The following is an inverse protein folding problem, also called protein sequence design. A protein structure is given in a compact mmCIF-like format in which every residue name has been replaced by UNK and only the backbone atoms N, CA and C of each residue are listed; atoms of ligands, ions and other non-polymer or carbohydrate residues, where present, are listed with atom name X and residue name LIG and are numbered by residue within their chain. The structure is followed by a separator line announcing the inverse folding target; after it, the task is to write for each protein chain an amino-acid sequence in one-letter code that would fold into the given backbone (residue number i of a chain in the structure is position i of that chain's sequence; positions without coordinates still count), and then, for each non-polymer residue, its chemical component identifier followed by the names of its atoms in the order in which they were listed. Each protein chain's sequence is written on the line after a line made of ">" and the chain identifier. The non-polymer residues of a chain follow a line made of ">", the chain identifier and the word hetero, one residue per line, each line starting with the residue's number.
data_IF_115912780996
#
_entry.id   IF_115912780996
#
_cell.length_a   1.000
_cell.length_b   1.000
_cell.length_c   1.000
_cell.angle_alpha   90.00
_cell.angle_beta   90.00
_cell.angle_gamma   90.00
#
_symmetry.space_group_name_H-M   'P 1'
#
loop_
_entity.id
_entity.type
_entity.pdbx_description
1 polymer ?
#
# COMPACT_ATOMS: atom_id res chain seq x y z
N UNK A 1 5.80 19.43 24.54
CA UNK A 1 5.81 17.26 24.03
C UNK A 1 4.76 17.02 23.37
N UNK A 2 5.34 17.75 21.86
CA UNK A 2 4.38 17.30 20.54
C UNK A 2 5.76 17.61 19.17
N UNK A 3 6.83 17.20 19.39
CA UNK A 3 7.39 17.53 18.40
C UNK A 3 8.48 16.15 18.20
N UNK A 4 7.76 15.09 18.90
CA UNK A 4 9.27 13.67 18.68
C UNK A 4 8.16 12.43 17.99
N UNK A 5 7.03 12.49 17.37
CA UNK A 5 6.61 11.67 16.21
C UNK A 5 6.61 11.55 15.13
N UNK A 6 7.73 12.30 14.70
CA UNK A 6 7.82 12.13 13.06
C UNK A 6 9.85 12.03 12.90
N UNK A 7 10.83 11.30 13.70
CA UNK A 7 11.59 11.93 13.40
C UNK A 7 11.78 10.60 12.92
N UNK A 8 11.79 10.56 11.68
CA UNK A 8 12.13 9.30 10.74
C UNK A 8 13.51 9.44 10.30
N UNK A 9 14.51 8.71 10.92
CA UNK A 9 15.80 8.76 10.77
C UNK A 9 15.50 8.24 9.58
N UNK A 10 15.97 8.68 8.38
CA UNK A 10 16.31 8.25 7.19
C UNK A 10 18.09 7.76 7.07
N UNK A 11 16.98 6.39 7.71
CA UNK A 11 18.84 5.48 7.06
C UNK A 11 18.79 4.69 5.91
N UNK A 12 19.99 5.45 4.69
CA UNK A 12 19.83 4.46 3.90
C UNK A 12 20.03 3.10 4.18
N UNK A 13 18.99 2.47 3.13
CA UNK A 13 19.06 1.05 3.53
C UNK A 13 20.36 0.74 3.49
N UNK A 14 21.20 -0.12 4.51
CA UNK A 14 21.84 -0.99 4.20
C UNK A 14 22.20 -1.39 3.39
N UNK A 15 22.94 -1.68 2.40
CA UNK A 15 22.82 -3.32 1.84
C UNK A 15 23.81 -4.12 2.64
N UNK A 16 22.47 -4.65 3.21
CA UNK A 16 22.61 -6.82 3.37
C UNK A 16 23.23 -7.34 2.76
N UNK A 17 24.67 -7.25 2.54
CA UNK A 17 25.79 -8.36 2.02
C UNK A 17 25.95 -9.68 2.75
N UNK A 18 24.91 -10.63 2.34
CA UNK A 18 24.80 -11.50 3.33
C UNK A 18 26.55 -11.70 3.51
N UNK A 19 26.89 -12.66 4.69
CA UNK A 19 27.51 -12.99 4.99
C UNK A 19 28.20 -14.25 4.29
N UNK A 20 28.68 -13.86 3.45
CA UNK A 20 29.46 -14.94 2.68
C UNK A 20 29.59 -16.70 3.34
N UNK A 21 28.89 -17.65 3.37
CA UNK A 21 28.91 -18.76 3.71
C UNK A 21 30.78 -19.27 4.13
N UNK A 22 30.95 -19.70 5.02
CA UNK A 22 32.51 -20.27 5.05
C UNK A 22 32.57 -21.50 4.11
N UNK A 23 33.36 -21.39 3.36
CA UNK A 23 33.56 -22.71 2.44
C UNK A 23 33.50 -23.59 3.34
N UNK A 24 32.87 -25.11 3.07
CA UNK A 24 33.07 -26.25 3.45
C UNK A 24 34.68 -26.77 3.44
N UNK A 25 35.21 -27.18 4.73
CA UNK A 25 36.42 -28.22 4.63
C UNK A 25 36.11 -29.10 3.73
N UNK A 26 36.92 -29.66 2.79
CA UNK A 26 36.97 -30.99 2.38
C UNK A 26 37.84 -31.64 3.56
N UNK A 27 36.79 -32.42 4.19
CA UNK A 27 37.85 -33.24 5.74
C UNK A 27 37.73 -34.65 4.35
N UNK A 28 39.04 -35.46 4.06
CA UNK A 28 38.72 -36.77 3.87
C UNK A 28 38.92 -37.74 5.01
N UNK A 29 37.98 -38.34 5.49
CA UNK A 29 37.68 -39.99 5.86
C UNK A 29 37.03 -40.74 5.41
N UNK A 30 37.55 -41.89 4.09
CA UNK A 30 36.73 -42.53 4.22
C UNK A 30 37.13 -43.77 5.48
N UNK A 31 35.68 -44.11 5.85
CA UNK A 31 35.94 -45.19 6.68
C UNK A 31 36.04 -46.28 5.87
N UNK A 32 37.15 -47.20 6.40
CA UNK A 32 37.48 -48.61 5.66
C UNK A 32 36.36 -49.66 5.74
N UNK A 33 35.60 -50.01 5.13
CA UNK A 33 34.27 -51.15 5.26
C UNK A 33 35.16 -52.39 5.70
N UNK A 34 34.70 -52.84 6.55
CA UNK A 34 35.11 -54.09 7.47
C UNK A 34 35.26 -55.02 6.44
N UNK A 35 35.38 -56.13 5.88
CA UNK A 35 34.94 -56.83 5.45
C UNK A 35 34.27 -58.22 6.22
N UNK A 36 32.80 -58.64 5.91
CA UNK A 36 32.22 -59.69 6.42
C UNK A 36 32.60 -60.30 5.90
N UNK A 37 33.11 -61.90 6.32
CA UNK A 37 32.39 -63.17 5.51
C UNK A 37 31.37 -63.51 4.91
N UNK A 38 31.30 -63.80 3.76
CA UNK A 38 29.82 -64.14 3.34
C UNK A 38 29.54 -65.24 3.76
N UNK A 39 28.20 -65.54 4.62
CA UNK A 39 27.88 -66.81 5.36
C UNK A 39 26.54 -67.17 3.72
N UNK A 40 27.21 -68.22 3.54
CA UNK A 40 26.60 -69.24 1.97
C UNK A 40 25.22 -69.94 2.64
N UNK A 41 24.07 -69.33 2.35
CA UNK A 41 22.83 -69.54 2.73
C UNK A 41 22.06 -69.10 1.11
N UNK A 42 21.61 -70.61 0.49
CA UNK A 42 20.40 -70.83 -0.84
C UNK A 42 20.32 -69.45 -1.42
N UNK A 43 21.16 -69.52 -2.41
CA UNK A 43 20.18 -68.56 -3.44
C UNK A 43 19.20 -69.44 -3.75
N UNK A 44 17.76 -69.14 -3.51
CA UNK A 44 16.47 -69.53 -4.65
C UNK A 44 16.51 -68.22 -5.83
N UNK A 45 17.44 -68.87 -6.95
CA UNK A 45 17.24 -68.09 -8.46
C UNK A 45 16.09 -66.58 -8.58
N UNK A 46 16.11 -65.65 -7.20
CA UNK A 46 15.32 -64.11 -7.80
C UNK A 46 15.80 -63.84 -9.31
N UNK A 47 14.52 -64.04 -10.00
CA UNK A 47 14.76 -63.89 -11.44
C UNK A 47 15.08 -62.24 -11.69
N UNK A 48 16.45 -61.71 -12.21
CA UNK A 48 16.48 -60.36 -11.91
C UNK A 48 14.84 -59.59 -12.55
N UNK A 49 14.24 -58.93 -11.71
CA UNK A 49 13.05 -58.15 -12.44
C UNK A 49 13.05 -56.91 -13.38
N UNK A 50 14.39 -56.87 -13.83
CA UNK A 50 15.01 -56.30 -14.94
C UNK A 50 14.79 -57.28 -16.22
N UNK A 51 15.27 -58.65 -16.28
CA UNK A 51 15.30 -59.42 -17.28
C UNK A 51 13.52 -60.26 -16.95
N UNK A 52 13.25 -60.05 -16.09
CA UNK A 52 11.79 -60.30 -15.93
C UNK A 52 10.67 -59.23 -17.27
N UNK A 53 11.21 -58.23 -16.95
CA UNK A 53 10.62 -56.89 -17.60
C UNK A 53 10.45 -56.72 -19.47
N UNK A 54 12.05 -57.33 -19.58
CA UNK A 54 12.85 -56.85 -20.76
C UNK A 54 11.80 -58.39 -21.67
N UNK A 55 11.89 -59.51 -21.11
CA UNK A 55 11.47 -60.67 -21.60
C UNK A 55 9.79 -60.27 -21.85
N UNK A 56 8.93 -60.02 -20.76
CA UNK A 56 7.71 -59.10 -21.05
C UNK A 56 7.32 -58.45 -22.11
N UNK A 57 8.15 -57.58 -22.10
CA UNK A 57 8.49 -56.48 -23.26
C UNK A 57 8.37 -57.17 -24.85
N UNK A 58 9.60 -57.91 -24.63
CA UNK A 58 10.14 -59.46 -26.06
C UNK A 58 8.17 -59.46 -26.15
N UNK A 59 7.43 -60.57 -26.03
CA UNK A 59 6.62 -61.23 -25.68
C UNK A 59 5.21 -59.71 -26.39
N UNK A 60 5.30 -58.52 -26.07
CA UNK A 60 4.30 -57.28 -26.81
C UNK A 60 3.47 -57.01 -25.60
N UNK A 61 3.95 -57.43 -24.35
CA UNK A 61 3.25 -56.91 -22.31
C UNK A 61 3.15 -55.12 -22.78
N UNK A 62 2.29 -54.59 -22.23
CA UNK A 62 2.29 -53.37 -22.10
C UNK A 62 2.91 -52.78 -20.92
N UNK A 63 4.23 -51.81 -21.04
CA UNK A 63 4.93 -51.09 -19.86
C UNK A 63 4.41 -50.34 -19.30
N UNK A 64 3.13 -50.04 -19.48
CA UNK A 64 2.69 -48.92 -18.72
C UNK A 64 2.37 -48.90 -17.22
N UNK A 65 2.50 -49.97 -16.58
CA UNK A 65 2.42 -50.74 -15.28
C UNK A 65 3.92 -50.72 -14.68
N UNK A 66 4.98 -50.45 -15.76
CA UNK A 66 6.28 -50.75 -14.71
C UNK A 66 6.50 -49.82 -14.41
N UNK A 67 7.40 -49.64 -13.08
CA UNK A 67 8.09 -48.62 -11.99
C UNK A 67 8.65 -47.57 -13.81
N UNK A 68 8.71 -46.06 -13.38
CA UNK A 68 9.28 -45.15 -14.46
C UNK A 68 11.03 -45.20 -13.91
N UNK A 69 11.14 -45.91 -12.97
CA UNK A 69 12.68 -46.17 -12.63
C UNK A 69 13.44 -46.59 -13.62
N UNK A 70 12.57 -48.06 -13.71
CA UNK A 70 13.19 -49.06 -14.87
C UNK A 70 12.86 -48.95 -16.33
N UNK A 71 12.14 -47.79 -16.59
CA UNK A 71 12.15 -47.89 -18.21
C UNK A 71 13.58 -47.59 -18.56
N UNK A 72 14.16 -46.89 -18.10
CA UNK A 72 15.71 -46.47 -18.60
C UNK A 72 16.38 -47.31 -19.00
N UNK A 73 16.47 -48.50 -18.14
CA UNK A 73 17.40 -49.77 -17.51
C UNK A 73 16.48 -51.18 -18.87
N UNK A 74 15.47 -50.64 -19.02
CA UNK A 74 14.66 -51.71 -19.99
C UNK A 74 14.78 -51.24 -21.81
N UNK A 75 15.36 -49.95 -21.49
CA UNK A 75 15.67 -49.95 -22.51
C UNK A 75 16.63 -50.02 -23.37
N UNK A 76 17.75 -50.36 -22.35
CA UNK A 76 19.18 -50.41 -22.67
C UNK A 76 19.21 -51.91 -22.92
N UNK A 77 18.47 -52.84 -22.17
CA UNK A 77 18.43 -54.18 -22.51
C UNK A 77 18.01 -54.54 -23.34
N UNK A 78 16.46 -53.89 -24.14
CA UNK A 78 15.72 -54.16 -25.30
C UNK A 78 16.92 -54.24 -26.67
N UNK A 79 17.86 -52.94 -26.26
CA UNK A 79 18.22 -52.53 -27.30
C UNK A 79 19.65 -53.34 -27.35
N UNK A 80 19.90 -53.86 -26.66
CA UNK A 80 21.27 -55.12 -26.60
C UNK A 80 20.68 -56.13 -27.16
N UNK A 81 19.57 -56.59 -27.00
CA UNK A 81 18.95 -57.77 -27.45
C UNK A 81 18.81 -57.65 -28.82
N UNK A 82 18.30 -56.76 -29.31
CA UNK A 82 17.73 -56.13 -30.59
C UNK A 82 19.63 -56.77 -31.36
N UNK A 83 20.28 -56.04 -30.47
CA UNK A 83 21.67 -55.90 -31.30
C UNK A 83 22.43 -57.77 -31.43
N UNK A 84 22.13 -58.31 -30.54
CA UNK A 84 22.39 -59.22 -30.09
C UNK A 84 21.82 -60.47 -31.46
N UNK A 85 20.42 -60.13 -31.59
CA UNK A 85 19.68 -60.79 -32.40
C UNK A 85 19.50 -60.41 -33.89
N UNK A 86 20.34 -59.41 -34.27
CA UNK A 86 20.99 -58.83 -35.52
C UNK A 86 22.65 -59.65 -35.82
N UNK A 87 23.65 -59.42 -34.94
CA UNK A 87 24.52 -59.91 -34.80
C UNK A 87 24.56 -61.58 -35.29
N UNK A 88 22.95 -62.36 -34.64
CA UNK A 88 23.58 -63.58 -34.94
C UNK A 88 22.37 -64.23 -36.27
N UNK A 89 21.83 -63.07 -36.64
CA UNK A 89 21.22 -63.13 -38.14
C UNK A 89 19.54 -63.33 -37.65
N UNK A 90 18.82 -63.32 -36.85
CA UNK A 90 17.79 -63.45 -36.31
C UNK A 90 17.03 -62.24 -36.94
N UNK A 91 16.28 -61.88 -38.07
CA UNK A 91 15.57 -60.68 -38.48
C UNK A 91 14.26 -60.50 -38.37
N UNK A 92 13.63 -61.52 -38.10
CA UNK A 92 11.64 -61.03 -37.37
C UNK A 92 11.98 -61.17 -36.10
N UNK A 93 12.81 -61.70 -35.17
CA UNK A 93 13.15 -61.58 -34.07
C UNK A 93 13.98 -60.02 -33.65
N UNK A 94 14.81 -59.83 -34.49
CA UNK A 94 15.05 -58.03 -34.10
C UNK A 94 14.00 -57.36 -34.64
N UNK A 95 13.18 -57.41 -35.30
CA UNK A 95 12.09 -56.74 -35.99
C UNK A 95 11.02 -56.38 -34.53
N UNK A 96 10.89 -56.90 -33.57
CA UNK A 96 9.89 -57.38 -33.01
C UNK A 96 10.71 -56.53 -31.54
N UNK A 97 12.49 -56.60 -31.19
CA UNK A 97 12.88 -56.32 -30.02
C UNK A 97 12.59 -54.41 -30.57
N UNK A 98 12.83 -54.68 -31.72
CA UNK A 98 12.75 -52.68 -32.19
C UNK A 98 11.36 -52.73 -32.28
N UNK A 99 10.32 -53.14 -32.06
CA UNK A 99 8.82 -52.65 -31.92
C UNK A 99 8.79 -52.35 -30.60
N UNK A 100 9.23 -53.30 -29.37
CA UNK A 100 9.34 -53.45 -28.03
C UNK A 100 10.19 -52.22 -27.80
N UNK A 101 11.13 -51.85 -28.04
CA UNK A 101 12.01 -50.87 -27.71
C UNK A 101 11.44 -49.45 -28.34
N UNK A 102 10.24 -49.66 -29.33
CA UNK A 102 9.95 -47.92 -29.43
C UNK A 102 8.59 -48.34 -28.72
N UNK A 103 7.46 -48.73 -28.45
CA UNK A 103 6.83 -48.82 -27.18
C UNK A 103 7.38 -48.83 -26.22
N UNK A 104 8.53 -49.37 -25.22
CA UNK A 104 9.44 -48.77 -24.24
C UNK A 104 9.66 -47.06 -24.11
N UNK A 105 10.51 -46.87 -25.23
CA UNK A 105 10.66 -44.96 -25.48
C UNK A 105 9.87 -44.69 -25.63
N UNK A 106 8.21 -44.82 -25.94
CA UNK A 106 6.76 -43.80 -25.90
C UNK A 106 6.21 -43.80 -24.23
N UNK A 107 6.05 -45.07 -23.54
CA UNK A 107 6.06 -45.04 -22.52
C UNK A 107 6.79 -44.19 -21.61
N UNK A 108 8.32 -44.46 -21.55
CA UNK A 108 8.94 -43.65 -21.14
C UNK A 108 8.62 -42.21 -21.18
N UNK A 109 8.56 -41.44 -22.14
CA UNK A 109 8.63 -40.27 -22.66
C UNK A 109 7.41 -40.18 -22.29
N UNK A 110 6.45 -40.56 -21.84
CA UNK A 110 4.75 -40.15 -21.51
C UNK A 110 5.19 -40.09 -19.77
N UNK A 111 5.27 -40.74 -19.70
CA UNK A 111 5.95 -40.72 -17.68
C UNK A 111 6.90 -39.49 -17.38
N UNK A 112 8.14 -39.17 -18.36
CA UNK A 112 8.71 -38.21 -17.85
C UNK A 112 8.27 -37.06 -18.38
N UNK A 113 6.84 -36.77 -19.35
CA UNK A 113 6.13 -35.48 -19.59
C UNK A 113 4.99 -35.39 -18.08
N UNK A 114 4.91 -36.40 -18.19
CA UNK A 114 3.47 -36.51 -16.91
C UNK A 114 4.00 -36.06 -15.73
N UNK A 115 5.48 -36.91 -15.33
CA UNK A 115 6.22 -35.85 -14.13
C UNK A 115 6.71 -35.05 -14.24
N UNK A 116 7.27 -34.60 -15.31
CA UNK A 116 7.81 -33.11 -15.51
C UNK A 116 6.35 -31.89 -15.08
N UNK A 117 5.06 -32.11 -15.96
CA UNK A 117 3.61 -31.61 -15.71
C UNK A 117 3.63 -31.53 -14.68
N UNK A 118 3.32 -32.51 -13.42
CA UNK A 118 3.00 -32.41 -12.12
C UNK A 118 3.88 -32.30 -10.98
N UNK A 119 4.95 -31.70 -11.40
CA UNK A 119 6.19 -31.04 -10.70
C UNK A 119 6.10 -29.70 -10.97
N UNK A 120 5.76 -29.31 -12.02
CA UNK A 120 5.37 -27.68 -11.82
C UNK A 120 4.12 -27.50 -11.57
N UNK A 121 3.13 -28.57 -11.63
CA UNK A 121 2.00 -27.93 -11.10
C UNK A 121 1.77 -28.07 -9.79
N UNK A 122 2.57 -28.86 -9.29
CA UNK A 122 2.35 -28.78 -7.74
C UNK A 122 3.60 -27.35 -7.23
N UNK A 123 4.73 -26.79 -7.65
CA UNK A 123 4.94 -26.01 -7.62
C UNK A 123 4.03 -24.75 -7.80
N UNK A 124 3.64 -24.27 -8.90
CA UNK A 124 2.46 -23.91 -9.37
C UNK A 124 1.44 -23.45 -8.04
N UNK A 125 0.78 -24.49 -7.48
CA UNK A 125 -0.15 -24.91 -6.54
C UNK A 125 0.56 -24.37 -5.11
N UNK A 126 1.92 -24.77 -4.72
CA UNK A 126 2.21 -24.10 -3.27
C UNK A 126 2.60 -22.31 -3.58
N UNK A 127 2.93 -22.04 -4.46
CA UNK A 127 2.81 -20.75 -4.75
C UNK A 127 1.79 -20.30 -5.01
N UNK A 128 0.26 -20.49 -5.26
CA UNK A 128 -0.81 -19.70 -5.19
C UNK A 128 -0.98 -20.32 -3.83
N UNK A 129 -0.87 -21.33 -3.18
CA UNK A 129 -1.38 -21.21 -1.53
C UNK A 129 -0.59 -20.12 -0.74
N UNK A 130 1.04 -19.69 -1.36
CA UNK A 130 1.49 -18.96 -0.36
C UNK A 130 1.00 -17.51 -1.12
N UNK A 131 0.90 -17.18 -2.09
CA UNK A 131 -0.21 -15.80 -2.56
C UNK A 131 -1.56 -15.82 -1.91
N UNK A 132 -2.37 -16.50 -1.46
CA UNK A 132 -3.58 -16.58 -1.07
C UNK A 132 -3.34 -16.30 0.93
N UNK A 133 -2.46 -17.05 1.34
CA UNK A 133 -2.03 -16.75 2.19
C UNK A 133 -1.51 -15.27 2.67
N UNK A 134 -0.69 -15.13 1.69
CA UNK A 134 -0.11 -13.48 1.75
C UNK A 134 -0.87 -12.35 1.36
N UNK A 135 -2.05 -12.78 0.75
CA UNK A 135 -3.54 -12.22 0.82
C UNK A 135 -4.34 -11.83 2.01
N UNK A 136 -4.20 -12.76 2.29
CA UNK A 136 -5.25 -12.66 4.00
C UNK A 136 -4.65 -12.07 4.68
N UNK A 137 -3.16 -12.10 4.83
CA UNK A 137 -2.59 -11.11 6.03
C UNK A 137 -2.19 -10.25 5.83
N UNK A 138 -2.45 -9.67 3.93
CA UNK A 138 -2.97 -8.26 3.93
C UNK A 138 -3.92 -8.08 4.78
N UNK A 139 -5.24 -8.43 4.18
CA UNK A 139 -6.41 -8.26 4.23
C UNK A 139 -6.48 -7.90 5.93
N UNK A 140 -5.90 -8.83 6.62
CA UNK A 140 -6.06 -8.96 8.17
C UNK A 140 -4.99 -7.39 8.80
N UNK A 141 -3.98 -7.43 8.55
CA UNK A 141 -2.95 -5.98 8.37
C UNK A 141 -3.66 -5.01 8.36
N UNK A 142 -4.31 -4.60 7.28
CA UNK A 142 -5.18 -3.62 6.63
C UNK A 142 -6.36 -3.50 7.19
N UNK A 143 -7.18 -4.32 8.06
CA UNK A 143 -8.35 -3.69 8.47
C UNK A 143 -7.68 -3.47 10.31
N UNK A 144 -7.11 -4.01 10.81
CA UNK A 144 -6.26 -3.38 11.70
C UNK A 144 -5.89 -2.21 11.69
N UNK A 145 -5.28 -1.44 10.61
CA UNK A 145 -4.49 -0.70 11.00
C UNK A 145 -5.08 0.44 10.39
N UNK A 146 -6.78 -0.08 9.95
CA UNK A 146 -8.19 1.18 9.29
C UNK A 146 -8.50 1.64 10.90
N UNK A 147 -8.92 0.26 11.87
CA UNK A 147 -9.45 0.01 12.67
C UNK A 147 -8.56 1.42 13.80
N UNK A 148 -7.26 1.40 13.68
CA UNK A 148 -6.41 1.98 14.69
C UNK A 148 -6.65 3.84 14.22
N UNK A 149 -6.85 3.56 12.84
CA UNK A 149 -6.52 5.02 12.48
C UNK A 149 -8.18 5.88 12.93
N UNK A 150 -9.36 4.94 12.82
CA UNK A 150 -10.19 5.53 13.00
C UNK A 150 -10.40 5.80 14.59
N UNK A 151 -9.74 4.65 15.25
CA UNK A 151 -9.81 5.25 16.78
C UNK A 151 -8.90 6.35 17.04
N UNK A 152 -7.92 6.54 16.35
CA UNK A 152 -7.24 7.78 16.60
C UNK A 152 -7.53 9.07 16.70
N UNK A 153 -8.56 9.23 14.95
CA UNK A 153 -9.32 10.22 14.57
C UNK A 153 -10.69 10.39 16.14
N UNK A 154 -11.12 9.74 16.57
CA UNK A 154 -11.82 9.71 17.36
C UNK A 154 -11.67 10.20 18.67
N UNK A 155 -10.10 10.09 18.84
CA UNK A 155 -9.56 10.70 20.02
C UNK A 155 -9.19 12.11 19.66
N UNK A 156 -8.90 12.21 18.79
CA UNK A 156 -8.52 13.80 18.33
C UNK A 156 -9.59 14.65 18.16
N UNK A 157 -11.06 14.20 17.74
CA UNK A 157 -12.29 14.53 17.66
C UNK A 157 -12.37 14.74 19.37
N UNK A 158 -13.04 14.30 20.27
CA UNK A 158 -13.00 13.96 21.32
C UNK A 158 -12.29 15.21 22.00
N UNK A 159 -10.86 15.71 21.97
CA UNK A 159 -10.00 16.83 22.52
C UNK A 159 -10.22 17.58 21.81
N UNK A 160 -10.39 18.04 20.64
CA UNK A 160 -10.90 18.67 20.06
C UNK A 160 -12.31 19.78 20.68
N UNK A 161 -13.38 18.60 21.12
CA UNK A 161 -14.30 18.99 21.74
C UNK A 161 -13.98 19.66 23.23
N UNK A 162 -13.61 18.53 23.82
CA UNK A 162 -12.81 19.17 25.15
C UNK A 162 -12.62 20.71 25.29
N UNK A 163 -11.84 20.98 24.46
CA UNK A 163 -10.80 22.28 24.46
C UNK A 163 -12.04 23.21 24.05
N UNK A 164 -12.70 22.82 22.52
CA UNK A 164 -14.20 23.90 22.98
C UNK A 164 -14.71 24.10 23.54
N UNK A 165 -15.01 23.37 24.27
CA UNK A 165 -16.05 23.30 25.31
C UNK A 165 -15.34 24.31 26.52
N UNK A 166 -14.18 23.83 27.01
CA UNK A 166 -13.18 25.02 27.49
C UNK A 166 -12.77 26.54 27.19
N UNK A 167 -12.81 26.66 26.02
CA UNK A 167 -12.38 28.27 25.78
C UNK A 167 -14.03 28.53 25.95
N UNK A 168 -15.50 28.01 25.63
CA UNK A 168 -16.46 28.39 25.83
C UNK A 168 -16.92 29.03 27.21
N UNK A 169 -16.67 28.28 27.93
CA UNK A 169 -16.26 28.32 29.79
C UNK A 169 -15.93 29.35 29.98
N UNK A 170 -14.37 29.43 29.46
CA UNK A 170 -13.20 30.61 29.68
C UNK A 170 -13.74 31.81 29.23
N UNK A 171 -14.52 31.81 27.94
CA UNK A 171 -15.68 32.84 27.70
C UNK A 171 -16.94 33.45 29.02
N UNK A 172 -17.37 32.47 29.05
CA UNK A 172 -18.23 32.83 29.67
C UNK A 172 -17.87 33.77 31.26
N UNK A 173 -16.87 32.96 31.86
CA UNK A 173 -16.24 33.25 33.05
C UNK A 173 -15.25 34.83 33.18
N UNK A 174 -14.78 34.98 31.68
CA UNK A 174 -14.50 35.94 31.11
C UNK A 174 -15.79 37.38 31.66
N UNK A 175 -16.85 36.91 30.85
CA UNK A 175 -17.66 37.76 30.72
C UNK A 175 -18.50 38.26 32.32
N UNK A 176 -18.33 37.16 33.00
CA UNK A 176 -19.17 37.24 34.32
C UNK A 176 -18.06 38.18 35.26
N UNK A 177 -16.86 38.14 34.96
CA UNK A 177 -15.80 38.88 35.51
C UNK A 177 -16.32 40.33 36.26
N UNK A 178 -16.03 41.01 37.18
CA UNK A 178 -16.53 42.60 37.81
C UNK A 178 -15.51 43.22 36.65
N UNK A 179 -14.55 42.93 36.07
CA UNK A 179 -14.10 43.79 35.56
C UNK A 179 -14.50 44.05 33.82
N UNK A 180 -14.78 43.15 33.26
CA UNK A 180 -15.54 43.43 32.06
C UNK A 180 -17.25 43.83 32.03
N UNK A 181 -17.73 43.35 33.63
CA UNK A 181 -18.84 44.09 33.89
C UNK A 181 -18.69 45.60 34.42
N UNK A 182 -17.68 46.39 34.62
CA UNK A 182 -17.27 47.83 34.81
C UNK A 182 -17.37 48.56 33.67
N UNK A 183 -17.16 47.82 32.25
CA UNK A 183 -16.81 48.73 30.91
C UNK A 183 -18.30 49.27 31.11
N UNK A 184 -19.67 48.31 30.82
CA UNK A 184 -20.43 48.53 30.57
C UNK A 184 -21.65 49.35 31.95
N UNK A 185 -21.18 49.47 33.50
CA UNK A 185 -21.64 50.32 34.43
C UNK A 185 -21.55 51.18 34.55
N UNK A 186 -21.04 52.49 33.76
CA UNK A 186 -20.23 53.57 33.65
C UNK A 186 -21.74 54.66 34.01
N UNK A 187 -21.63 55.48 35.11
CA UNK A 187 -22.43 55.85 35.29
C UNK A 187 -22.46 57.47 34.22
N UNK A 188 -23.26 57.62 34.19
CA UNK A 188 -23.27 59.08 33.60
C UNK A 188 -22.84 60.35 33.65
N UNK A 189 -22.75 61.50 32.99
CA UNK A 189 -22.58 62.69 33.60
C UNK A 189 -23.60 63.75 34.51
N UNK A 190 -24.49 63.14 33.78
CA UNK A 190 -25.76 63.41 34.27
C UNK A 190 -25.89 62.97 36.15
N UNK A 191 -26.11 61.46 35.63
CA UNK A 191 -26.81 61.10 37.01
C UNK A 191 -25.87 60.72 38.12
N UNK A 192 -24.49 61.51 38.07
CA UNK A 192 -23.54 61.94 38.90
C UNK A 192 -23.97 63.32 39.40
N UNK A 193 -24.42 64.31 38.57
CA UNK A 193 -24.50 65.75 38.68
C UNK A 193 -25.95 65.65 40.02
N UNK A 194 -27.07 64.46 39.27
CA UNK A 194 -28.06 64.48 40.33
C UNK A 194 -27.98 63.93 41.70
N UNK A 195 -26.79 63.05 41.28
CA UNK A 195 -26.82 62.60 43.05
C UNK A 195 -26.11 63.55 43.69
N UNK A 196 -24.87 64.38 43.23
CA UNK A 196 -24.13 65.06 44.07
C UNK A 196 -24.91 66.31 44.27
N UNK A 197 -26.61 66.65 43.67
CA UNK A 197 -27.54 67.82 44.06
C UNK A 197 -28.40 67.25 44.76
N UNK A 198 -28.87 66.16 44.82
CA UNK A 198 -29.46 65.63 46.12
C UNK A 198 -28.83 65.64 47.36
N UNK A 199 -27.19 65.08 47.09
CA UNK A 199 -26.43 65.40 48.57
C UNK A 199 -26.22 66.91 49.19
N UNK A 200 -26.21 67.53 47.83
CA UNK A 200 -25.67 68.98 48.45
C UNK A 200 -27.23 69.50 49.12
N UNK A 201 -28.93 69.30 48.47
CA UNK A 201 -29.85 69.97 48.64
C UNK A 201 -30.26 68.96 50.33
N UNK A 202 -30.04 67.87 50.45
CA UNK A 202 -30.07 67.13 51.81
C UNK A 202 -29.38 68.02 52.76
N UNK A 203 -27.83 68.49 52.70
CA UNK A 203 -26.81 68.94 53.50
C UNK A 203 -27.45 70.28 53.77
N UNK A 204 -28.07 71.04 52.89
CA UNK A 204 -29.05 72.58 53.36
C UNK A 204 -30.41 72.49 53.69
N UNK A 205 -30.42 70.90 54.31
CA UNK A 205 -32.27 70.87 54.96
C UNK A 205 -33.05 71.02 53.90
N UNK A 206 -33.01 70.91 52.73
CA UNK A 206 -33.80 70.63 52.04
C UNK A 206 -34.70 69.42 51.72
N UNK A 207 -35.55 68.90 52.26
CA UNK A 207 -36.01 67.35 52.08
C UNK A 207 -36.77 67.73 51.01
N UNK A 208 -37.90 68.32 50.39
CA UNK A 208 -38.48 67.30 49.27
C UNK A 208 -38.17 67.87 47.88
N UNK A 209 -37.31 69.27 47.92
CA UNK A 209 -36.66 68.75 46.37
C UNK A 209 -35.40 67.74 46.76
N UNK A 210 -34.84 67.46 47.87
CA UNK A 210 -33.52 66.01 47.53
C UNK A 210 -34.32 65.21 46.88
N UNK A 211 -35.73 64.77 47.52
CA UNK A 211 -36.95 63.90 47.48
C UNK A 211 -36.96 63.37 45.65
N UNK A 212 -37.00 64.43 44.85
CA UNK A 212 -37.75 65.02 43.87
C UNK A 212 -36.21 64.76 42.87
N UNK A 213 -35.60 64.93 43.45
CA UNK A 213 -34.07 64.91 41.99
C UNK A 213 -33.74 63.63 42.79
N UNK A 214 -33.73 62.69 43.87
CA UNK A 214 -33.54 61.30 43.93
C UNK A 214 -34.42 60.81 43.17
N UNK A 215 -35.73 60.77 43.36
CA UNK A 215 -36.53 60.05 42.04
C UNK A 215 -35.96 59.97 40.72
N UNK A 216 -35.43 61.33 40.32
CA UNK A 216 -35.27 61.81 39.07
C UNK A 216 -34.02 60.86 38.68
N UNK A 217 -32.89 61.29 39.60
CA UNK A 217 -31.51 60.04 39.90
C UNK A 217 -31.99 58.52 39.34
N UNK A 218 -32.90 58.11 40.62
CA UNK A 218 -32.98 56.93 40.58
C UNK A 218 -33.91 56.11 39.21
N UNK A 219 -34.52 57.00 38.33
CA UNK A 219 -35.26 57.08 36.88
C UNK A 219 -34.04 56.73 36.04
N UNK A 220 -33.40 57.74 36.46
CA UNK A 220 -31.98 58.01 35.14
C UNK A 220 -30.91 56.64 35.29
N UNK A 221 -30.63 56.29 36.51
CA UNK A 221 -30.12 55.00 37.14
C UNK A 221 -30.71 53.64 36.49
N UNK A 222 -31.70 53.39 36.66
CA UNK A 222 -32.47 52.23 35.65
C UNK A 222 -32.13 52.10 34.58
N UNK A 223 -32.66 53.36 33.84
CA UNK A 223 -32.27 53.49 32.54
C UNK A 223 -31.05 52.96 31.74
N UNK A 224 -29.86 53.53 32.33
CA UNK A 224 -28.29 53.56 31.88
C UNK A 224 -28.17 52.14 32.37
N UNK A 225 -28.33 51.29 33.54
CA UNK A 225 -28.44 50.26 33.96
C UNK A 225 -28.88 49.19 32.56
N UNK A 226 -30.07 49.40 32.45
CA UNK A 226 -31.03 48.36 31.70
C UNK A 226 -30.60 48.66 30.11
N UNK A 227 -29.79 49.96 29.46
CA UNK A 227 -29.13 50.47 28.35
C UNK A 227 -27.95 49.22 28.50
N UNK A 228 -26.87 49.51 29.55
CA UNK A 228 -25.70 48.73 29.99
C UNK A 228 -25.73 47.68 29.83
N UNK A 229 -26.70 47.26 30.69
CA UNK A 229 -27.00 45.56 30.16
C UNK A 229 -26.96 45.08 28.60
N UNK A 230 -28.34 45.79 27.94
CA UNK A 230 -28.88 45.17 26.83
C UNK A 230 -27.60 45.12 25.91
N UNK A 231 -26.61 46.51 26.11
CA UNK A 231 -24.85 46.73 25.31
C UNK A 231 -24.27 45.58 25.85
N UNK A 232 -24.11 45.01 26.74
CA UNK A 232 -23.44 44.28 27.45
C UNK A 232 -23.43 42.77 26.38
N UNK A 233 -25.21 42.57 26.61
CA UNK A 233 -25.47 41.54 26.01
C UNK A 233 -25.66 41.05 24.57
N UNK A 234 -25.61 42.29 24.08
CA UNK A 234 -25.34 42.12 22.46
C UNK A 234 -23.75 41.86 22.00
N UNK A 235 -22.96 42.94 22.72
CA UNK A 235 -21.57 42.64 22.41
C UNK A 235 -21.20 41.03 23.04
N UNK A 236 -21.42 40.64 24.33
CA UNK A 236 -21.77 38.75 24.81
C UNK A 236 -21.75 37.62 23.35
N UNK A 237 -23.20 38.03 22.83
CA UNK A 237 -23.64 36.93 21.54
C UNK A 237 -22.81 37.56 20.56
N UNK A 238 -22.50 38.65 20.22
CA UNK A 238 -21.17 38.89 19.11
C UNK A 238 -20.20 38.00 19.30
N UNK A 239 -19.60 38.54 20.63
CA UNK A 239 -18.04 37.31 21.08
C UNK A 239 -18.65 35.84 20.77
N UNK A 240 -19.77 35.26 21.41
CA UNK A 240 -20.32 33.63 21.33
C UNK A 240 -19.98 33.31 20.23
N UNK A 241 -20.90 34.47 19.18
CA UNK A 241 -21.21 34.11 17.76
C UNK A 241 -19.92 33.62 16.83
N UNK A 242 -19.08 34.31 17.29
CA UNK A 242 -17.37 34.54 16.69
C UNK A 242 -17.16 33.32 16.98
N UNK A 243 -16.89 32.78 18.46
CA UNK A 243 -16.38 31.86 18.72
C UNK A 243 -17.41 30.71 18.42
N UNK A 244 -18.06 30.83 18.03
CA UNK A 244 -18.51 29.38 17.28
C UNK A 244 -18.47 28.98 16.05
N UNK A 245 -18.38 30.14 14.92
CA UNK A 245 -17.64 30.37 13.84
C UNK A 245 -16.45 29.67 13.96
N UNK A 246 -15.44 30.05 14.53
CA UNK A 246 -14.18 29.37 14.54
C UNK A 246 -14.13 28.67 14.76
N UNK A 247 -14.87 28.02 15.76
CA UNK A 247 -15.00 26.17 16.08
C UNK A 247 -15.05 25.26 15.30
N UNK A 248 -16.20 26.03 14.15
CA UNK A 248 -17.12 25.48 13.15
C UNK A 248 -15.75 25.19 11.76
N UNK A 249 -15.25 26.40 11.53
CA UNK A 249 -14.51 26.31 10.71
C UNK A 249 -13.25 25.28 11.06
N UNK A 250 -13.03 25.12 12.52
CA UNK A 250 -11.54 24.37 13.16
C UNK A 250 -12.20 23.10 12.67
N UNK A 251 -13.62 22.55 12.61
CA UNK A 251 -13.89 21.46 13.02
C UNK A 251 -14.18 20.78 11.59
N UNK A 252 -14.19 21.45 10.39
CA UNK A 252 -14.48 21.45 9.22
C UNK A 252 -13.42 21.30 8.45
N UNK A 253 -12.23 22.01 9.11
CA UNK A 253 -10.76 22.05 9.06
C UNK A 253 -10.13 20.27 9.45
N UNK A 254 -10.38 20.23 10.00
CA UNK A 254 -9.98 18.87 10.95
C UNK A 254 -10.73 17.58 9.81
N UNK A 255 -11.96 17.74 10.08
CA UNK A 255 -12.95 16.65 9.57
C UNK A 255 -12.07 16.79 7.96
N UNK A 256 -12.04 17.37 6.60
CA UNK A 256 -11.29 17.70 5.61
C UNK A 256 -10.01 16.87 5.77
N UNK A 257 -8.94 17.00 6.95
CA UNK A 257 -7.96 16.50 6.79
C UNK A 257 -7.96 15.13 7.37
N UNK A 258 -9.32 14.10 7.69
CA UNK A 258 -9.24 12.85 8.19
C UNK A 258 -10.02 12.31 6.69
N UNK A 259 -11.02 12.92 6.54
CA UNK A 259 -11.02 12.77 4.92
C UNK A 259 -9.99 12.30 4.46
N UNK A 260 -9.48 13.17 3.70
CA UNK A 260 -7.89 12.94 2.97
C UNK A 260 -7.36 11.92 3.31
N UNK A 261 -6.77 12.22 4.72
CA UNK A 261 -6.19 11.24 5.38
C UNK A 261 -7.21 9.50 4.77
N UNK A 262 -8.23 9.33 5.28
CA UNK A 262 -9.06 8.08 4.90
C UNK A 262 -9.07 7.37 3.11
N UNK A 263 -8.89 9.11 2.44
CA UNK A 263 -8.58 8.67 0.96
C UNK A 263 -7.48 8.22 0.56
N UNK A 264 -6.29 8.65 0.97
CA UNK A 264 -5.27 8.36 0.95
C UNK A 264 -4.91 6.51 1.08
N UNK A 265 -5.63 6.75 2.60
CA UNK A 265 -5.26 5.45 2.80
C UNK A 265 -6.25 4.37 2.56
N UNK A 266 -7.39 4.54 1.76
CA UNK A 266 -8.03 3.31 0.53
C UNK A 266 -7.86 3.33 -0.26
N UNK A 267 -7.25 4.12 -0.99
CA UNK A 267 -6.28 4.04 -2.35
C UNK A 267 -5.08 3.51 -1.98
N UNK A 268 -3.94 3.64 -1.41
CA UNK A 268 -2.94 2.41 -1.03
C UNK A 268 -3.73 1.37 -0.52
N UNK A 269 -4.25 0.84 0.14
CA UNK A 269 -5.02 -0.60 0.59
C UNK A 269 -5.75 -1.09 -0.75
N UNK A 270 -6.51 -0.60 -2.14
CA UNK A 270 -7.06 -1.02 -2.94
C UNK A 270 -5.59 -1.52 -3.73
N UNK A 271 -4.57 -0.30 -3.88
CA UNK A 271 -3.60 -0.58 -5.01
C UNK A 271 -3.17 -1.86 -4.48
N UNK A 272 -2.47 -1.86 -3.17
CA UNK A 272 -1.92 -3.19 -2.44
C UNK A 272 -2.49 -4.35 -3.40
N UNK A 273 -4.29 -4.50 -2.11
CA UNK A 273 -5.21 -5.25 -2.46
C UNK A 273 -5.08 -5.93 -4.50
N UNK A 274 -5.24 -5.10 -4.81
CA UNK A 274 -5.34 -5.23 -6.66
C UNK A 274 -3.98 -5.78 -6.88
N UNK A 275 -2.81 -5.70 -6.55
CA UNK A 275 -1.37 -6.54 -6.93
C UNK A 275 -1.25 -7.92 -6.35
N UNK A 276 -1.75 -8.32 -5.45
CA UNK A 276 -1.79 -9.60 -4.55
C UNK A 276 -2.45 -10.13 -5.55
N UNK A 277 -4.17 -9.56 -5.86
CA UNK A 277 -5.14 -10.33 -6.65
C UNK A 277 -4.66 -10.49 -8.21
N UNK A 278 -3.67 -9.86 -8.55
CA UNK A 278 -3.45 -9.68 -10.17
C UNK A 278 -2.06 -10.85 -9.85
N UNK A 279 -1.72 -10.92 -8.83
CA UNK A 279 -0.72 -12.24 -8.80
C UNK A 279 -1.00 -13.71 -8.50
N UNK A 280 -2.60 -13.46 -7.91
CA UNK A 280 -3.06 -14.75 -7.67
C UNK A 280 -3.28 -15.18 -9.21
N UNK A 281 -4.42 -13.88 -10.05
CA UNK A 281 -5.06 -14.44 -11.52
C UNK A 281 -3.79 -15.07 -12.03
N UNK A 282 -2.23 -14.54 -12.15
CA UNK A 282 -1.38 -14.54 -12.87
C UNK A 282 -1.23 -16.32 -12.38
N UNK A 283 -0.92 -16.77 -11.55
CA UNK A 283 -0.54 -17.86 -11.01
C UNK A 283 -1.88 -19.09 -11.44
N UNK A 284 -2.80 -18.31 -11.46
CA UNK A 284 -4.35 -19.41 -11.75
C UNK A 284 -3.79 -19.77 -13.42
N UNK A 285 -3.77 -18.48 -14.04
CA UNK A 285 -3.23 -18.89 -15.42
C UNK A 285 -2.62 -19.70 -15.81
N UNK A 286 -1.24 -19.54 -15.19
CA UNK A 286 0.03 -20.35 -14.85
C UNK A 286 -0.29 -21.58 -15.04
N UNK A 287 -1.14 -22.00 -13.77
CA UNK A 287 -1.86 -23.17 -14.12
C UNK A 287 -2.58 -24.07 -15.15
N UNK A 288 -3.75 -22.91 -15.60
CA UNK A 288 -4.17 -23.87 -16.89
C UNK A 288 -3.42 -23.79 -18.11
N UNK A 289 -2.78 -23.22 -18.32
CA UNK A 289 -1.42 -23.12 -19.18
C UNK A 289 -0.83 -24.55 -19.21
N UNK A 290 -0.19 -25.20 -17.89
CA UNK A 290 0.21 -26.30 -17.57
C UNK A 290 -0.90 -27.32 -17.31
N UNK A 291 -1.86 -27.27 -18.40
CA UNK A 291 -2.94 -28.56 -18.12
C UNK A 291 -2.76 -29.01 -19.86
N UNK A 292 -1.78 -28.81 -20.66
CA UNK A 292 -1.17 -29.67 -21.65
C UNK A 292 0.67 -29.97 -21.53
N UNK A 293 0.71 -31.63 -21.05
CA UNK A 293 1.50 -32.05 -21.00
C UNK A 293 3.26 -31.87 -22.44
N UNK A 294 2.30 -31.67 -23.48
CA UNK A 294 3.29 -31.24 -24.58
C UNK A 294 3.79 -30.10 -24.49
N UNK A 295 3.05 -28.95 -24.55
CA UNK A 295 3.30 -27.66 -24.58
C UNK A 295 4.37 -27.62 -23.39
N UNK A 296 3.71 -27.69 -21.88
CA UNK A 296 5.15 -27.77 -20.96
C UNK A 296 5.91 -28.51 -20.83
N UNK A 297 6.44 -29.44 -21.51
CA UNK A 297 7.95 -30.06 -21.68
C UNK A 297 8.30 -29.21 -22.76
N UNK A 298 8.28 -29.05 -24.24
CA UNK A 298 8.18 -28.02 -25.09
C UNK A 298 8.34 -26.85 -24.84
N UNK A 299 7.97 -26.05 -23.66
CA UNK A 299 8.71 -25.09 -23.16
C UNK A 299 9.60 -25.12 -21.77
N UNK A 300 10.30 -25.95 -21.14
CA UNK A 300 11.00 -26.52 -20.06
C UNK A 300 12.15 -27.21 -20.92
N UNK A 301 12.33 -28.08 -21.77
CA UNK A 301 13.08 -28.95 -22.11
C UNK A 301 13.58 -28.19 -23.77
N UNK A 302 13.16 -27.06 -24.01
CA UNK A 302 13.44 -26.23 -25.60
C UNK A 302 15.06 -26.04 -25.88
N UNK A 303 16.11 -26.29 -24.51
CA UNK A 303 17.39 -26.80 -24.34
C UNK A 303 18.21 -27.12 -24.35
N UNK A 304 17.69 -28.42 -23.82
CA UNK A 304 17.74 -30.07 -23.69
C UNK A 304 18.32 -30.39 -25.23
N UNK A 305 17.50 -30.19 -25.75
CA UNK A 305 17.97 -30.33 -27.43
C UNK A 305 19.53 -29.09 -27.60
N UNK A 306 20.62 -29.78 -27.75
CA UNK A 306 21.54 -28.86 -28.24
C UNK A 306 21.36 -29.00 -30.12
N UNK A 307 20.66 -28.07 -30.25
CA UNK A 307 20.60 -27.85 -32.18
C UNK A 307 21.44 -27.15 -32.21
N UNK A 308 22.33 -27.42 -33.07
CA UNK A 308 23.57 -26.78 -33.89
C UNK A 308 23.09 -25.14 -33.55
N UNK A 309 24.13 -24.38 -33.68
CA UNK A 309 23.45 -22.78 -32.78
C UNK A 309 22.86 -22.76 -34.68
N UNK A 310 21.85 -21.64 -34.00
CA UNK A 310 21.23 -21.49 -35.35
C UNK A 310 21.84 -21.12 -36.56
N UNK A 311 22.41 -21.58 -37.89
CA UNK A 311 22.71 -20.64 -38.78
C UNK A 311 21.86 -19.22 -38.36
N UNK A 312 23.00 -17.67 -38.58
CA UNK A 312 22.42 -16.50 -38.35
C UNK A 312 22.04 -16.69 -39.53
N UNK A 313 20.56 -16.60 -39.42
CA UNK A 313 19.27 -16.19 -40.48
C UNK A 313 19.69 -14.78 -40.30
N UNK A 314 20.70 -14.07 -41.40
CA UNK A 314 20.62 -12.47 -41.29
C UNK A 314 19.38 -12.20 -41.25
N UNK A 315 19.25 -11.50 -39.93
CA UNK A 315 18.29 -10.47 -40.00
C UNK A 315 17.91 -8.94 -40.71
N UNK A 316 17.46 -9.44 -42.04
CA UNK A 316 17.26 -8.13 -42.76
C UNK A 316 16.11 -7.06 -42.02
N UNK A 317 17.30 -6.64 -41.42
CA UNK A 317 16.79 -5.32 -40.57
C UNK A 317 16.10 -4.55 -41.49
N UNK A 318 14.82 -4.85 -41.17
CA UNK A 318 14.39 -3.67 -42.03
C UNK A 318 14.28 -2.43 -41.16
N UNK A 319 15.76 -1.24 -41.25
CA UNK A 319 15.32 -0.73 -40.35
C UNK A 319 14.18 0.26 -39.89
N UNK A 320 13.66 0.04 -38.54
CA UNK A 320 12.98 0.84 -38.22
C UNK A 320 13.38 2.43 -37.79
N UNK A 321 13.16 2.88 -38.85
CA UNK A 321 13.82 4.28 -38.55
C UNK A 321 13.12 5.30 -37.21
N UNK A 322 14.73 5.21 -35.95
CA UNK A 322 14.37 5.78 -35.14
C UNK A 322 13.56 7.29 -35.12
N UNK A 323 12.10 7.53 -34.90
CA UNK A 323 11.61 8.43 -35.23
C UNK A 323 12.26 9.13 -33.97
N UNK A 324 12.74 10.71 -33.97
CA UNK A 324 12.62 10.83 -32.83
C UNK A 324 11.74 12.16 -32.41
N UNK A 325 11.24 11.48 -31.10
CA UNK A 325 9.63 12.12 -31.00
C UNK A 325 9.68 13.19 -30.59
N UNK A 326 11.08 13.81 -30.16
CA UNK A 326 11.87 15.34 -29.95
C UNK A 326 11.04 16.47 -31.01
N UNK A 327 11.07 15.92 -32.36
CA UNK A 327 10.90 16.51 -33.18
C UNK A 327 9.12 16.96 -33.46
N UNK A 328 8.18 16.02 -33.06
CA UNK A 328 6.94 16.00 -33.55
C UNK A 328 6.01 16.42 -32.40
N UNK A 329 6.72 16.55 -31.65
CA UNK A 329 5.92 16.64 -30.10
C UNK A 329 6.36 18.24 -29.31
N UNK A 330 5.98 19.03 -30.27
CA UNK A 330 6.23 20.64 -30.05
C UNK A 330 4.82 21.35 -31.07
N UNK A 331 4.02 21.96 -30.01
CA UNK A 331 2.94 22.49 -30.70
C UNK A 331 3.19 24.30 -30.63
N UNK A 332 3.67 24.87 -31.98
CA UNK A 332 3.99 26.23 -32.11
C UNK A 332 3.33 26.81 -31.60
N UNK A 333 3.34 27.52 -30.19
CA UNK A 333 2.53 28.17 -29.45
C UNK A 333 2.77 29.91 -30.14
N UNK A 334 1.58 30.42 -30.42
CA UNK A 334 1.54 31.58 -30.74
C UNK A 334 2.59 32.95 -29.91
N UNK A 335 3.29 33.76 -31.09
CA UNK A 335 4.40 34.31 -30.41
C UNK A 335 3.56 35.19 -29.22
N UNK A 336 4.72 35.32 -27.90
CA UNK A 336 4.16 36.24 -27.04
C UNK A 336 4.07 37.61 -27.48
N UNK A 337 2.98 38.01 -27.20
CA UNK A 337 3.14 39.38 -27.12
C UNK A 337 3.92 40.35 -26.36
N UNK A 338 4.60 40.75 -27.15
CA UNK A 338 5.85 41.09 -26.68
C UNK A 338 5.72 42.28 -25.55
N UNK A 339 6.17 42.59 -24.05
CA UNK A 339 6.70 43.43 -23.45
C UNK A 339 6.05 44.61 -22.81
N UNK A 340 4.76 45.06 -24.37
CA UNK A 340 4.38 46.61 -24.26
C UNK A 340 2.83 46.80 -22.95
N UNK A 341 2.66 45.80 -22.76
CA UNK A 341 1.69 45.48 -21.80
C UNK A 341 1.71 45.59 -20.21
N UNK A 342 2.69 44.77 -19.78
CA UNK A 342 3.71 44.59 -18.33
C UNK A 342 3.11 45.58 -17.89
N UNK A 343 4.21 46.84 -18.73
CA UNK A 343 4.45 48.14 -17.83
C UNK A 343 3.65 49.37 -17.88
N UNK A 344 2.44 49.01 -18.76
CA UNK A 344 0.88 49.83 -18.11
C UNK A 344 0.55 49.60 -16.73
N UNK A 345 0.36 48.00 -16.46
CA UNK A 345 -0.24 47.39 -15.06
C UNK A 345 1.14 47.52 -14.04
N UNK A 346 2.21 47.66 -14.37
CA UNK A 346 3.67 48.26 -13.05
C UNK A 346 2.80 49.54 -12.72
N UNK A 347 3.27 50.27 -13.62
CA UNK A 347 2.66 51.63 -13.41
C UNK A 347 1.22 52.34 -13.11
N UNK A 348 -0.01 51.56 -13.10
CA UNK A 348 -0.82 51.93 -12.67
C UNK A 348 -0.66 51.15 -10.84
N UNK A 349 0.14 50.32 -10.82
CA UNK A 349 0.17 49.79 -9.13
C UNK A 349 0.90 50.83 -8.39
N UNK A 350 1.69 51.35 -9.03
CA UNK A 350 2.46 52.16 -8.54
C UNK A 350 1.79 53.63 -7.97
N UNK A 351 1.43 53.79 -9.19
CA UNK A 351 0.66 55.10 -8.73
C UNK A 351 -0.81 55.23 -7.65
N UNK A 352 -1.05 53.73 -7.29
CA UNK A 352 -1.74 53.77 -6.12
C UNK A 352 -1.22 53.26 -5.22
N UNK A 353 -0.18 52.94 -4.98
CA UNK A 353 0.81 53.17 -3.94
C UNK A 353 1.11 54.44 -3.31
N UNK A 354 1.00 55.37 -4.74
CA UNK A 354 1.92 56.45 -4.09
C UNK A 354 0.41 57.52 -3.14
N UNK A 355 -0.49 57.10 -3.66
CA UNK A 355 -1.78 57.75 -3.45
C UNK A 355 -2.60 57.57 -1.97
N UNK A 356 -2.48 56.15 -1.39
CA UNK A 356 -2.52 55.95 -0.12
C UNK A 356 -1.86 55.92 0.66
N UNK A 357 -0.51 56.14 0.62
CA UNK A 357 0.60 56.94 1.49
C UNK A 357 0.54 58.61 2.16
N UNK A 358 -0.41 59.09 1.82
CA UNK A 358 -0.38 60.45 2.55
C UNK A 358 -2.20 60.37 2.44
N UNK A 359 -2.54 59.33 3.05
CA UNK A 359 -3.87 59.33 4.47
C UNK A 359 -3.77 59.37 5.41
N UNK A 360 -2.83 59.08 6.30
CA UNK A 360 -2.57 58.54 7.62
C UNK A 360 -1.85 60.11 8.09
N UNK A 361 -2.49 60.44 8.92
CA UNK A 361 -2.10 61.59 10.04
C UNK A 361 -2.25 63.32 9.30
N UNK A 362 -3.69 63.78 9.70
CA UNK A 362 -4.02 64.38 10.05
C UNK A 362 -5.39 64.31 11.21
#
# INVERSE_FOLDING_TARGET
>A
MADELFNYDATPPQIITEPVSPRPKTARNRPRRSYKPSDQTNEEEQENPLESWVRYAMDGGDLSSCDPEYLPDIIIGLRDVRNSLLVDGFVDDSILAEEALAHARKVHRNNLHKNATKNIRDDLNNRLNEAKDALADLEDTTQFQEARMNEIMVREDAILLDRHTKEMNNLIEEWETQKKCRGYNRISAELRFLRDQADRLLRAKKYQESKIVNKKADLLEKAEIEKGHRLMEADFQLAMDNMKEKHRKERQKQERAHENKRKEYLAAKEFDLNIARKRIAKIEQEIENVADPEKVWALHHRHDFEMPPPVQRETIMTGKRSVVVQEFNTIALPPLKTAKTSRRLIRTAERNYRMNRNYIFT
#
